data_IF_514350725119
#
_entry.id   IF_514350725119
#
_cell.length_a   1.000
_cell.length_b   1.000
_cell.length_c   1.000
_cell.angle_alpha   90.00
_cell.angle_beta   90.00
_cell.angle_gamma   90.00
#
_symmetry.space_group_name_H-M   'P 1'
#
loop_
_entity.id
_entity.type
_entity.pdbx_description
1 polymer ?
#
# COMPACT_ATOMS: atom_id res chain seq x y z
N UNK A 1 -13.67 7.06 20.04
CA UNK A 1 -12.36 6.76 19.49
C UNK A 1 -12.24 7.55 18.34
N UNK A 2 -11.47 7.83 17.47
CA UNK A 2 -11.12 8.32 16.38
C UNK A 2 -11.36 7.70 15.28
N UNK A 3 -12.56 8.89 14.32
CA UNK A 3 -12.96 7.55 13.04
C UNK A 3 -11.58 8.29 11.70
N UNK A 4 -11.67 7.23 11.35
CA UNK A 4 -11.04 6.84 9.98
C UNK A 4 -10.97 8.73 9.34
N UNK A 5 -12.13 9.28 9.22
CA UNK A 5 -12.01 10.84 8.69
C UNK A 5 -11.18 11.72 9.71
N UNK A 6 -11.37 11.32 10.82
CA UNK A 6 -10.60 12.29 11.71
C UNK A 6 -8.92 12.07 11.31
N UNK A 7 -8.37 10.93 11.30
CA UNK A 7 -7.04 10.14 11.04
C UNK A 7 -7.08 10.94 10.02
N UNK A 8 -7.59 11.20 8.56
CA UNK A 8 -7.48 12.16 7.23
C UNK A 8 -7.67 13.66 6.96
N UNK A 9 -8.32 13.82 8.52
CA UNK A 9 -8.31 15.47 8.39
C UNK A 9 -7.40 16.36 9.29
N UNK A 10 -6.45 15.29 9.97
CA UNK A 10 -4.79 15.49 10.81
C UNK A 10 -4.45 15.20 9.80
N UNK A 11 -4.36 14.41 8.95
CA UNK A 11 -2.85 13.98 7.81
C UNK A 11 -2.61 15.03 6.52
N UNK A 12 -3.96 15.47 6.26
CA UNK A 12 -4.12 16.82 5.43
C UNK A 12 -3.26 18.12 6.31
N UNK A 13 -3.30 18.36 7.44
CA UNK A 13 -2.46 19.37 7.78
C UNK A 13 -1.00 19.05 8.20
N UNK A 14 -0.63 17.97 8.13
CA UNK A 14 0.62 17.11 8.61
C UNK A 14 2.12 17.95 7.95
N UNK A 15 2.56 18.64 9.04
CA UNK A 15 4.16 18.98 9.09
C UNK A 15 4.67 18.47 9.13
N UNK A 16 5.16 16.96 10.12
CA UNK A 16 5.68 16.50 10.68
C UNK A 16 7.34 16.13 9.96
N UNK A 17 6.99 16.21 8.88
CA UNK A 17 8.66 15.69 7.96
C UNK A 17 8.53 16.82 6.38
N UNK A 18 9.92 16.94 5.93
CA UNK A 18 10.39 17.52 5.01
C UNK A 18 9.33 17.55 4.18
N UNK A 19 8.36 16.69 3.30
CA UNK A 19 7.71 16.07 2.43
C UNK A 19 6.49 16.90 2.21
N UNK A 20 5.93 17.87 3.50
CA UNK A 20 4.87 18.67 3.60
C UNK A 20 5.63 19.49 2.65
N UNK A 21 6.49 20.22 2.11
CA UNK A 21 6.92 21.09 1.75
C UNK A 21 6.65 21.43 0.39
N UNK A 22 6.68 19.82 -0.10
CA UNK A 22 6.54 19.91 -1.53
C UNK A 22 5.48 18.90 -2.33
N UNK A 23 4.66 18.50 -1.53
CA UNK A 23 3.53 17.95 -2.01
C UNK A 23 2.74 19.12 -2.43
N UNK A 24 1.58 18.65 -3.66
CA UNK A 24 0.58 18.92 -3.75
C UNK A 24 -0.50 18.89 -2.85
N UNK A 25 -0.66 17.75 -2.55
CA UNK A 25 -1.96 17.83 -1.52
C UNK A 25 -1.14 16.17 -0.91
N UNK A 26 -1.95 15.28 0.05
CA UNK A 26 -2.10 14.65 1.07
C UNK A 26 -2.83 13.75 0.54
N UNK A 27 -1.87 12.19 0.22
CA UNK A 27 -3.21 11.15 -0.53
C UNK A 27 -2.91 9.73 0.76
N UNK A 28 -4.08 10.61 1.36
CA UNK A 28 -4.30 9.53 2.67
C UNK A 28 -4.59 8.05 2.39
N UNK A 29 -5.82 7.57 1.39
CA UNK A 29 -5.83 6.41 1.46
C UNK A 29 -7.01 6.24 0.77
N UNK A 30 -7.64 5.62 -0.37
CA UNK A 30 -8.90 5.17 -0.98
C UNK A 30 -9.85 3.72 -0.63
N UNK A 31 -11.03 3.67 -0.57
CA UNK A 31 -11.48 2.48 -0.86
C UNK A 31 -12.81 1.99 0.01
N UNK A 32 -13.19 0.91 0.65
CA UNK A 32 -13.91 0.75 1.69
C UNK A 32 -13.17 0.81 3.19
N UNK A 33 -13.87 1.54 3.70
CA UNK A 33 -13.36 1.64 5.42
C UNK A 33 -13.29 0.20 6.20
N UNK A 34 -14.26 -0.48 5.71
CA UNK A 34 -14.79 -1.86 6.69
C UNK A 34 -13.97 -3.03 5.85
N UNK A 35 -12.86 -2.76 4.95
CA UNK A 35 -12.54 -3.54 3.70
C UNK A 35 -11.50 -4.55 4.67
N UNK A 36 -12.23 -6.03 4.70
CA UNK A 36 -11.33 -7.17 4.89
C UNK A 36 -9.94 -7.43 4.10
N UNK A 37 -9.73 -6.61 2.97
CA UNK A 37 -8.18 -6.72 1.97
C UNK A 37 -8.08 -5.21 2.10
N UNK A 38 -6.91 -4.87 2.55
CA UNK A 38 -6.06 -3.82 2.19
C UNK A 38 -4.68 -3.81 1.42
N UNK A 39 -4.64 -2.74 0.81
CA UNK A 39 -3.00 -2.95 0.25
C UNK A 39 -2.12 -1.63 0.56
N UNK A 40 -1.06 -2.19 0.68
CA UNK A 40 0.02 -0.98 0.89
C UNK A 40 0.89 -0.79 0.67
N UNK A 41 1.18 0.42 -0.27
CA UNK A 41 2.42 0.60 -1.21
C UNK A 41 3.13 1.09 -0.44
N UNK A 42 4.44 1.97 -1.62
CA UNK A 42 5.32 2.75 -0.86
C UNK A 42 5.11 4.04 -0.28
N UNK A 43 4.90 5.05 -1.75
CA UNK A 43 4.66 6.55 -1.44
C UNK A 43 3.71 7.01 -2.72
N UNK A 44 3.56 8.28 -2.76
CA UNK A 44 2.44 8.37 -3.71
C UNK A 44 3.65 8.98 -5.12
N UNK A 45 3.19 8.86 -6.47
CA UNK A 45 3.75 9.48 -7.44
C UNK A 45 3.01 10.94 -7.60
N UNK A 46 3.66 11.04 -8.99
CA UNK A 46 2.88 12.65 -9.38
C UNK A 46 1.83 12.66 -9.74
N UNK A 47 1.10 11.26 -10.20
CA UNK A 47 -0.31 11.96 -10.72
C UNK A 47 -1.04 11.56 -9.41
N UNK A 48 -0.71 10.61 -8.52
CA UNK A 48 -1.40 10.85 -7.21
C UNK A 48 -1.16 11.96 -6.25
N UNK A 49 -0.15 12.73 -6.28
CA UNK A 49 -0.39 14.02 -5.94
C UNK A 49 -0.84 14.89 -6.32
N UNK A 50 -0.78 14.81 -7.30
CA UNK A 50 -1.87 15.89 -8.50
C UNK A 50 -3.71 15.65 -7.89
N UNK A 51 -3.88 14.16 -7.68
CA UNK A 51 -5.34 14.28 -7.59
C UNK A 51 -5.99 13.82 -6.07
N UNK A 52 -4.69 13.36 -4.81
CA UNK A 52 -5.14 12.93 -3.85
C UNK A 52 -5.38 11.76 -3.59
N UNK A 53 -5.50 10.77 -4.49
CA UNK A 53 -5.92 9.46 -4.53
C UNK A 53 -4.68 8.85 -4.80
N UNK A 54 -4.35 7.35 -3.99
CA UNK A 54 -3.64 6.69 -4.48
C UNK A 54 -3.86 5.81 -5.37
N UNK A 55 -2.61 5.06 -6.11
CA UNK A 55 -2.63 4.32 -7.09
C UNK A 55 -3.47 4.68 -8.67
N UNK A 56 -3.29 6.07 -9.09
CA UNK A 56 -4.13 6.44 -10.23
C UNK A 56 -3.49 6.34 -11.54
N UNK A 57 -1.74 6.41 -11.01
CA UNK A 57 -1.07 6.46 -12.65
C UNK A 57 -0.74 4.79 -12.77
N UNK A 58 -0.24 4.25 -14.21
CA UNK A 58 0.17 3.17 -14.57
C UNK A 58 0.14 1.77 -13.82
N UNK A 59 0.89 2.27 -12.79
CA UNK A 59 1.34 1.17 -11.80
C UNK A 59 -0.44 0.68 -11.19
N UNK A 60 -1.14 2.07 -10.23
CA UNK A 60 -2.33 1.70 -10.32
C UNK A 60 -3.71 1.08 -11.13
N UNK A 61 -3.00 1.29 -12.36
CA UNK A 61 -4.00 0.95 -13.37
C UNK A 61 -3.51 -0.78 -13.39
N UNK A 62 -2.51 -1.27 -13.59
CA UNK A 62 -2.13 -2.82 -13.43
C UNK A 62 -2.40 -3.34 -12.04
N UNK A 63 -2.20 -2.97 -11.20
CA UNK A 63 -2.82 -3.50 -9.93
C UNK A 63 -4.27 -3.61 -9.90
N UNK A 64 -5.25 -2.85 -10.18
CA UNK A 64 -6.76 -2.58 -10.54
C UNK A 64 -6.79 -3.92 -11.49
N UNK A 65 -6.56 -4.03 -12.63
CA UNK A 65 -6.75 -5.01 -13.42
C UNK A 65 -6.11 -6.30 -12.81
N UNK A 66 -5.09 -6.43 -12.26
CA UNK A 66 -4.54 -8.01 -11.68
C UNK A 66 -5.44 -8.37 -10.52
N UNK A 67 -5.73 -7.31 -9.66
CA UNK A 67 -6.91 -7.66 -8.42
C UNK A 67 -8.52 -8.16 -9.09
N UNK A 68 -8.68 -7.33 -10.51
CA UNK A 68 -10.15 -8.08 -10.86
C UNK A 68 -9.72 -9.35 -11.25
N UNK A 69 -8.43 -9.60 -12.45
CA UNK A 69 -8.49 -10.83 -12.68
C UNK A 69 -8.26 -12.00 -11.96
N UNK A 70 -7.41 -11.78 -11.27
CA UNK A 70 -7.15 -12.97 -9.72
C UNK A 70 -8.05 -13.01 -8.94
N UNK A 71 -8.50 -12.06 -8.43
CA UNK A 71 -9.34 -11.69 -7.13
C UNK A 71 -11.02 -11.37 -7.38
N UNK A 72 -11.34 -11.08 -8.86
CA UNK A 72 -12.76 -10.88 -9.19
C UNK A 72 -13.20 -9.49 -8.08
N UNK A 73 -12.52 -9.18 -7.89
CA UNK A 73 -12.65 -7.63 -6.78
C UNK A 73 -12.33 -6.46 -7.48
N UNK A 74 -13.18 -5.45 -7.29
CA UNK A 74 -12.96 -4.03 -8.24
C UNK A 74 -12.64 -2.90 -6.91
N UNK A 75 -12.40 -1.56 -7.29
CA UNK A 75 -11.82 -0.78 -6.05
C UNK A 75 -12.54 -0.12 -4.92
N UNK A 76 -13.61 -0.26 -4.63
CA UNK A 76 -14.71 -0.26 -3.94
C UNK A 76 -14.80 -1.42 -2.96
N UNK A 77 -13.97 -2.26 -3.40
CA UNK A 77 -14.14 -3.73 -2.70
C UNK A 77 -13.32 -4.52 -1.26
N UNK A 78 -11.69 -3.03 -1.53
CA UNK A 78 -10.70 -3.20 -0.91
C UNK A 78 -10.39 -1.71 -0.54
N UNK A 79 -9.59 -1.68 0.66
CA UNK A 79 -8.46 -0.24 0.42
C UNK A 79 -7.49 -0.46 0.37
N UNK A 80 -6.90 1.13 -0.16
CA UNK A 80 -5.36 1.32 -0.93
C UNK A 80 -5.17 2.52 0.05
N UNK A 81 -3.87 2.41 0.41
CA UNK A 81 -2.96 3.28 0.83
C UNK A 81 -1.35 3.40 0.67
N UNK A 82 -0.68 4.04 0.75
CA UNK A 82 0.71 4.32 0.92
C UNK A 82 2.01 4.36 2.33
N UNK A 83 2.71 3.82 2.57
CA UNK A 83 3.65 4.18 3.82
C UNK A 83 3.61 5.48 4.17
N UNK A 84 4.28 6.73 3.02
CA UNK A 84 4.38 7.90 3.13
C UNK A 84 3.14 8.18 2.18
N UNK A 85 1.99 8.93 2.79
CA UNK A 85 1.13 10.21 2.54
C UNK A 85 1.59 11.48 1.54
N UNK A 86 2.77 11.50 1.45
CA UNK A 86 2.95 12.45 0.85
C UNK A 86 4.26 12.59 -0.09
N UNK A 87 4.29 12.43 -1.65
CA UNK A 87 5.42 12.45 -2.92
C UNK A 87 6.53 12.56 -2.27
N UNK A 88 7.86 11.80 -2.60
CA UNK A 88 9.29 12.37 -2.36
C UNK A 88 9.61 13.38 -3.92
N UNK A 89 10.30 14.21 -3.14
CA UNK A 89 10.93 15.14 -4.85
C UNK A 89 11.42 14.22 -5.67
N UNK A 90 11.15 14.32 -6.60
CA UNK A 90 11.51 13.81 -8.12
C UNK A 90 11.17 12.31 -7.78
N UNK A 91 10.07 11.52 -7.13
CA UNK A 91 9.87 10.48 -7.24
C UNK A 91 11.31 9.27 -6.40
N UNK A 92 11.84 9.93 -5.70
CA UNK A 92 13.06 9.13 -5.08
C UNK A 92 12.27 8.69 -4.22
N UNK A 93 12.97 7.14 -3.86
CA UNK A 93 12.91 5.91 -2.47
C UNK A 93 12.55 7.00 -1.07
N UNK A 94 11.96 6.70 -0.22
CA UNK A 94 11.51 7.24 1.14
C UNK A 94 12.48 6.76 1.83
N UNK A 95 12.74 8.68 2.61
CA UNK A 95 14.02 8.24 3.52
C UNK A 95 13.41 7.41 4.81
N UNK A 96 14.26 7.09 5.71
CA UNK A 96 14.01 6.25 7.11
C UNK A 96 13.48 7.20 7.96
N UNK A 97 13.43 8.30 7.99
CA UNK A 97 12.76 9.60 8.90
C UNK A 97 11.48 10.35 8.89
N UNK A 98 11.13 10.08 7.30
CA UNK A 98 10.14 10.19 6.18
C UNK A 98 8.96 8.78 6.70
N UNK A 99 9.53 7.73 6.58
CA UNK A 99 8.67 6.94 7.28
C UNK A 99 8.41 6.64 8.48
N UNK A 100 9.35 6.93 9.49
CA UNK A 100 9.04 7.06 11.15
C UNK A 100 7.71 8.02 11.13
N UNK A 101 8.00 9.32 10.45
CA UNK A 101 7.38 10.10 10.75
C UNK A 101 5.80 10.16 10.39
N UNK A 102 5.48 8.87 9.35
CA UNK A 102 4.30 9.32 9.19
C UNK A 102 3.79 7.56 8.75
N UNK A 103 4.50 6.65 9.41
CA UNK A 103 3.79 5.25 10.40
C UNK A 103 2.91 5.71 10.73
N UNK A 104 2.41 6.12 11.91
CA UNK A 104 1.66 6.42 12.30
C UNK A 104 0.11 6.48 11.83
N UNK A 105 -0.25 7.12 10.77
CA UNK A 105 -0.93 7.35 10.22
C UNK A 105 -1.44 6.14 9.25
N UNK A 106 -0.46 4.97 8.68
CA UNK A 106 -0.68 3.97 8.73
C UNK A 106 -1.61 3.58 9.28
N UNK A 107 -0.54 2.78 10.17
CA UNK A 107 -1.03 1.82 11.90
C UNK A 107 -2.03 2.50 12.22
N UNK A 108 -2.55 3.89 12.18
CA UNK A 108 -4.26 3.99 12.79
C UNK A 108 -4.70 3.71 11.77
N UNK A 109 -4.81 3.68 10.69
CA UNK A 109 -5.59 3.18 9.04
C UNK A 109 -5.79 1.44 9.41
N UNK A 110 -4.96 0.55 9.65
CA UNK A 110 -5.24 -0.57 9.86
C UNK A 110 -5.93 -0.94 10.92
N UNK A 111 -5.65 -0.26 12.31
CA UNK A 111 -6.47 -0.08 13.37
C UNK A 111 -7.64 -0.26 13.22
N UNK A 112 -8.22 1.15 12.52
CA UNK A 112 -9.38 1.21 12.30
C UNK A 112 -10.41 0.10 10.93
N UNK A 113 -9.58 0.25 10.21
CA UNK A 113 -10.42 -0.60 8.98
C UNK A 113 -10.55 -1.97 9.79
N UNK A 114 -9.03 -2.22 10.33
CA UNK A 114 -9.11 -3.72 10.99
C UNK A 114 -9.00 -4.49 9.77
N UNK A 115 -8.24 -4.98 8.87
CA UNK A 115 -8.40 -5.81 7.70
C UNK A 115 -8.18 -7.31 7.86
N UNK A 116 -8.25 -8.57 7.67
CA UNK A 116 -8.08 -9.82 7.32
C UNK A 116 -6.89 -10.37 6.92
N UNK A 117 -6.87 -9.26 5.43
CA UNK A 117 -5.45 -9.84 4.67
C UNK A 117 -5.16 -8.14 4.47
N UNK A 118 -3.56 -7.99 4.32
CA UNK A 118 -2.84 -6.89 4.01
C UNK A 118 -1.91 -7.53 3.00
N UNK A 119 -1.96 -7.30 1.75
CA UNK A 119 -1.24 -7.14 0.68
C UNK A 119 -0.13 -6.08 0.34
N UNK A 120 0.99 -6.24 0.97
CA UNK A 120 2.46 -5.41 0.58
C UNK A 120 2.65 -5.25 -0.49
N UNK A 121 3.19 -4.10 -1.27
CA UNK A 121 3.54 -4.14 -2.84
C UNK A 121 4.88 -3.51 -2.27
N UNK A 122 6.18 -4.05 -2.77
CA UNK A 122 7.45 -3.81 -2.90
C UNK A 122 7.59 -3.96 -1.52
N UNK A 123 9.50 -3.58 -1.15
CA UNK A 123 9.96 -3.22 -0.04
C UNK A 123 9.63 -2.79 0.61
N UNK A 124 9.58 -1.30 0.82
CA UNK A 124 9.05 -0.26 2.02
C UNK A 124 8.24 -0.70 2.62
N UNK A 125 6.77 -0.83 2.29
CA UNK A 125 5.78 -1.47 3.05
C UNK A 125 5.93 -2.47 3.47
N UNK A 126 6.92 -3.67 2.96
CA UNK A 126 6.57 -5.21 3.22
C UNK A 126 8.23 -5.08 4.81
N UNK A 127 8.81 -4.21 4.35
CA UNK A 127 9.72 -3.93 5.14
C UNK A 127 9.78 -3.50 6.57
N UNK A 128 8.26 -2.30 6.27
CA UNK A 128 7.67 -1.92 8.01
C UNK A 128 7.09 -3.32 8.17
N UNK A 129 6.04 -3.68 7.96
CA UNK A 129 5.36 -4.27 8.22
C UNK A 129 5.69 -5.59 9.27
N UNK A 130 6.70 -5.99 8.55
CA UNK A 130 7.04 -7.24 8.17
C UNK A 130 8.59 -6.84 9.43
N UNK A 131 8.19 -5.93 10.31
CA UNK A 131 10.08 -5.34 10.73
C UNK A 131 11.20 -6.55 10.00
N UNK A 132 11.73 -6.31 9.12
CA UNK A 132 12.42 -7.02 8.31
C UNK A 132 13.42 -6.39 7.51
N UNK A 133 14.83 -6.64 7.45
CA UNK A 133 15.83 -6.19 6.77
C UNK A 133 15.71 -6.88 5.37
N UNK A 134 15.15 -8.03 4.83
CA UNK A 134 15.16 -9.02 3.74
C UNK A 134 14.69 -8.13 2.65
N UNK A 135 14.68 -8.40 1.43
CA UNK A 135 14.38 -7.83 0.35
C UNK A 135 13.16 -8.57 0.08
N UNK A 136 12.31 -7.70 -1.46
CA UNK A 136 11.09 -8.44 -1.35
C UNK A 136 11.15 -9.79 -1.88
N UNK A 137 12.30 -10.11 -3.05
CA UNK A 137 12.62 -11.27 -3.61
C UNK A 137 12.75 -12.10 -2.98
N UNK A 138 12.95 -12.40 -1.35
CA UNK A 138 12.84 -13.63 -0.56
C UNK A 138 12.10 -13.58 0.22
N UNK A 139 10.85 -12.89 0.75
CA UNK A 139 9.99 -12.51 1.57
C UNK A 139 8.65 -13.04 0.82
N UNK A 140 8.42 -12.29 -0.41
CA UNK A 140 7.50 -12.74 -1.24
C UNK A 140 7.13 -14.21 -1.34
N UNK A 141 5.35 -14.62 -2.02
CA UNK A 141 5.25 -16.35 -1.97
C UNK A 141 5.17 -16.82 -0.63
N UNK A 142 5.06 -16.21 0.40
CA UNK A 142 4.60 -16.96 1.38
C UNK A 142 3.24 -15.17 2.22
N UNK A 143 3.16 -15.96 3.29
CA UNK A 143 2.00 -15.40 4.02
C UNK A 143 2.68 -15.27 5.79
N UNK A 144 2.31 -14.06 6.32
CA UNK A 144 3.40 -13.87 7.53
C UNK A 144 1.97 -13.42 8.45
N UNK A 145 1.89 -13.62 9.99
CA UNK A 145 0.90 -13.29 10.49
C UNK A 145 1.13 -11.76 11.15
N UNK A 146 0.18 -11.09 11.25
CA UNK A 146 0.28 -9.54 11.67
C UNK A 146 -0.89 -9.37 12.25
N UNK A 147 -0.72 -8.75 13.74
CA UNK A 147 -2.00 -9.34 14.50
C UNK A 147 -2.78 -9.81 14.75
N UNK A 148 -4.02 -9.44 14.14
CA UNK A 148 -5.24 -10.74 13.42
C UNK A 148 -5.46 -10.86 12.29
N UNK A 149 -4.37 -9.82 11.47
CA UNK A 149 -4.05 -9.82 9.76
C UNK A 149 -3.13 -10.59 9.51
N UNK A 150 -3.41 -10.96 8.29
CA UNK A 150 -2.22 -12.38 7.24
C UNK A 150 -1.63 -10.99 6.63
N UNK A 151 -0.19 -10.69 6.61
CA UNK A 151 0.45 -10.34 5.38
C UNK A 151 0.61 -10.75 4.10
N UNK A 152 0.47 -10.44 2.90
CA UNK A 152 1.40 -11.30 2.03
C UNK A 152 2.06 -10.21 0.74
N UNK A 153 3.10 -10.37 0.61
CA UNK A 153 4.43 -9.43 0.55
C UNK A 153 4.26 -10.06 -1.03
N UNK A 154 4.27 -8.53 -2.18
CA UNK A 154 4.33 -8.87 -3.34
C UNK A 154 5.15 -7.82 -4.13
N UNK A 155 5.72 -8.50 -5.31
CA UNK A 155 6.16 -6.58 -6.38
C UNK A 155 5.42 -5.51 -6.22
N UNK A 156 6.10 -4.62 -5.87
CA UNK A 156 5.30 -3.33 -6.20
C UNK A 156 5.12 -3.15 -8.23
N UNK A 157 3.42 -2.95 -8.46
CA UNK A 157 3.69 -3.04 -9.60
C UNK A 157 4.52 -2.40 -10.90
N UNK A 158 4.91 -1.24 -10.29
CA UNK A 158 5.75 -0.45 -10.97
C UNK A 158 7.35 -0.96 -11.36
N UNK A 159 7.56 -1.97 -10.94
CA UNK A 159 8.61 -3.18 -11.03
C UNK A 159 8.12 -4.06 -12.52
N UNK A 160 6.84 -3.96 -12.81
CA UNK A 160 6.78 -4.59 -13.87
C UNK A 160 6.90 -3.77 -15.34
N UNK A 161 6.97 -2.58 -14.87
CA UNK A 161 6.53 -1.66 -16.22
C UNK A 161 8.08 -1.16 -15.96
N UNK A 162 8.81 -1.42 -15.69
CA UNK A 162 10.05 -1.15 -15.66
C UNK A 162 10.85 -1.91 -16.12
N UNK A 163 10.30 -2.99 -16.36
CA UNK A 163 11.62 -3.79 -17.63
C UNK A 163 11.78 -5.21 -16.97
N UNK A 164 10.79 -5.22 -15.62
CA UNK A 164 10.52 -6.66 -15.57
C UNK A 164 9.55 -7.62 -15.78
N UNK A 165 8.45 -7.21 -16.69
CA UNK A 165 7.85 -7.58 -17.59
C UNK A 165 6.84 -8.62 -17.09
N UNK A 166 6.83 -9.47 -18.33
CA UNK A 166 5.57 -10.74 -17.39
C UNK A 166 6.01 -11.83 -15.96
N UNK A 167 7.23 -12.17 -15.74
CA UNK A 167 7.82 -12.77 -14.70
C UNK A 167 7.17 -12.22 -13.57
N UNK A 168 7.77 -10.49 -13.33
CA UNK A 168 7.53 -9.78 -12.30
C UNK A 168 5.70 -10.15 -12.19
N UNK A 169 4.64 -10.25 -13.87
CA UNK A 169 3.47 -10.34 -13.38
C UNK A 169 2.92 -11.50 -13.02
N UNK A 170 3.55 -12.67 -13.58
CA UNK A 170 3.01 -14.10 -13.45
C UNK A 170 3.73 -14.39 -11.52
N UNK A 171 4.51 -13.66 -11.07
CA UNK A 171 4.97 -13.46 -9.65
C UNK A 171 3.83 -13.01 -8.86
N UNK A 172 2.82 -11.88 -9.38
CA UNK A 172 2.40 -10.61 -8.70
C UNK A 172 1.24 -11.85 -8.74
N UNK A 173 0.73 -12.23 -9.66
CA UNK A 173 -0.93 -13.08 -9.80
C UNK A 173 -0.90 -14.44 -9.04
N UNK A 174 0.54 -14.68 -8.94
CA UNK A 174 0.50 -16.05 -7.86
C UNK A 174 0.16 -15.20 -6.19
N UNK A 175 0.67 -14.48 -5.87
CA UNK A 175 0.09 -13.97 -4.11
C UNK A 175 -0.81 -13.13 -4.18
N UNK A 176 -1.52 -13.03 -5.45
CA UNK A 176 -2.87 -12.60 -5.49
C UNK A 176 -3.31 -13.61 -5.16
N UNK A 177 -3.56 -14.85 -5.99
CA UNK A 177 -4.25 -16.02 -5.46
C UNK A 177 -4.01 -16.59 -3.76
N UNK A 178 -2.83 -16.73 -3.42
CA UNK A 178 -2.52 -16.64 -2.19
C UNK A 178 -3.12 -15.76 -0.97
N UNK A 179 -3.44 -14.67 -1.34
CA UNK A 179 -3.90 -13.42 -0.55
C UNK A 179 -5.42 -14.04 -0.61
N UNK A 180 -6.13 -14.40 -1.70
CA UNK A 180 -7.97 -14.54 -2.29
C UNK A 180 -7.63 -15.94 -1.11
N UNK A 181 -6.93 -16.93 -1.21
CA UNK A 181 -7.43 -18.10 -0.19
C UNK A 181 -7.28 -17.68 0.79
N UNK A 182 -6.34 -16.68 1.70
CA UNK A 182 -6.21 -16.34 3.09
C UNK A 182 -7.22 -15.67 3.11
N UNK A 183 -8.26 -15.03 2.67
CA UNK A 183 -9.01 -14.02 2.71
C UNK A 183 -10.71 -15.20 2.81
N UNK A 184 -10.64 -16.40 2.22
CA UNK A 184 -11.35 -16.59 1.72
C UNK A 184 -11.82 -18.02 3.36
N UNK A 185 -10.80 -17.87 4.07
CA UNK A 185 -10.22 -18.38 5.16
C UNK A 185 -10.47 -17.70 6.57
N UNK A 186 -11.05 -16.43 6.45
CA UNK A 186 -11.11 -15.53 7.34
C UNK A 186 -12.59 -15.30 8.58
#
# INVERSE_FOLDING_TARGET
MPTLLDIEAEARGCVRCPLSEGRTQVVFGVGNPNADLMFVGEAPGQQEDLKGEPFVGRAGKLLDQLVMEEMGLTRDSFYVGNVLKCRPPGNRDPKPEEIESCRPYLEKQIELIDPNVIVTLGNFATKLLLNTTQGITKVRGQTYPYGKATLVPTFHPSAALQGGGGDVISKMRADLVRAKKVLATC
#
